data_IF_395825686311
#
_entry.id   IF_395825686311
#
_cell.length_a   1.000
_cell.length_b   1.000
_cell.length_c   1.000
_cell.angle_alpha   90.00
_cell.angle_beta   90.00
_cell.angle_gamma   90.00
#
_symmetry.space_group_name_H-M   'P 1'
#
loop_
_entity.id
_entity.type
_entity.pdbx_description
1 polymer ?
#
# COMPACT_ATOMS: atom_id res chain seq x y z
N UNK A 1 13.57 -33.77 -36.00
CA UNK A 1 12.68 -33.30 -36.65
C UNK A 1 12.66 -32.00 -35.37
N UNK A 2 13.43 -30.77 -35.72
CA UNK A 2 13.08 -29.96 -34.36
C UNK A 2 11.76 -29.10 -35.05
N UNK A 3 11.10 -28.99 -34.12
CA UNK A 3 9.43 -28.45 -33.82
C UNK A 3 9.80 -27.22 -34.05
N UNK A 4 9.26 -26.36 -34.88
CA UNK A 4 9.74 -24.65 -34.92
C UNK A 4 8.26 -24.74 -34.12
N UNK A 5 8.94 -24.07 -32.63
CA UNK A 5 7.93 -23.04 -32.15
C UNK A 5 7.67 -22.20 -32.81
N UNK A 6 6.31 -21.71 -33.18
CA UNK A 6 5.70 -20.17 -34.11
C UNK A 6 5.27 -19.59 -32.85
N UNK A 7 6.36 -18.65 -32.68
CA UNK A 7 5.70 -17.28 -31.26
C UNK A 7 4.64 -17.07 -32.13
N UNK A 8 3.43 -17.15 -30.94
CA UNK A 8 2.09 -16.89 -31.40
C UNK A 8 2.53 -14.96 -31.35
N UNK A 9 2.44 -14.67 -32.92
CA UNK A 9 2.09 -13.48 -33.03
C UNK A 9 0.94 -12.21 -31.82
N UNK A 10 0.90 -12.32 -30.69
CA UNK A 10 0.00 -11.13 -29.55
C UNK A 10 -0.16 -9.87 -31.10
N UNK A 11 -1.48 -9.72 -30.94
CA UNK A 11 -2.24 -8.74 -31.81
C UNK A 11 -1.92 -7.35 -30.66
N UNK A 12 -1.34 -6.41 -31.56
CA UNK A 12 -1.37 -5.22 -30.43
C UNK A 12 -2.71 -4.77 -29.84
N UNK A 13 -2.78 -4.61 -28.50
CA UNK A 13 -4.09 -3.96 -28.03
C UNK A 13 -4.02 -2.58 -28.40
N UNK A 14 -5.44 -2.32 -28.54
CA UNK A 14 -5.81 -1.05 -29.06
C UNK A 14 -5.75 0.24 -28.25
N UNK A 15 -4.79 1.34 -28.49
CA UNK A 15 -4.81 2.34 -27.79
C UNK A 15 -6.13 3.00 -26.94
N UNK A 16 -5.69 3.32 -25.53
CA UNK A 16 -6.42 3.88 -24.44
C UNK A 16 -6.28 5.25 -24.23
N UNK A 17 -7.42 5.60 -23.20
CA UNK A 17 -7.08 6.69 -22.88
C UNK A 17 -6.53 6.83 -21.64
N UNK A 18 -5.65 8.06 -21.79
CA UNK A 18 -4.86 7.98 -20.74
C UNK A 18 -5.40 7.91 -19.00
N UNK A 19 -5.39 7.13 -17.89
CA UNK A 19 -5.71 7.01 -17.03
C UNK A 19 -5.90 8.33 -15.97
N UNK A 20 -5.65 9.45 -16.20
CA UNK A 20 -5.56 10.79 -15.75
C UNK A 20 -7.03 11.63 -15.90
N UNK A 21 -8.39 11.46 -14.73
CA UNK A 21 -9.00 12.22 -15.09
C UNK A 21 -9.09 13.29 -16.14
N UNK A 22 -10.10 13.52 -16.77
CA UNK A 22 -10.23 14.84 -18.19
C UNK A 22 -8.80 14.65 -19.05
N UNK A 23 -7.71 14.37 -19.01
CA UNK A 23 -7.03 13.39 -19.93
C UNK A 23 -7.45 12.78 -21.58
N UNK A 24 -7.18 13.80 -22.70
CA UNK A 24 -7.62 12.82 -23.54
C UNK A 24 -6.65 12.00 -24.19
N UNK A 25 -5.23 12.17 -23.85
CA UNK A 25 -4.47 12.07 -24.81
C UNK A 25 -4.25 10.26 -25.28
N UNK A 26 -4.52 9.71 -25.97
CA UNK A 26 -4.19 7.98 -26.34
C UNK A 26 -2.91 7.77 -25.83
N UNK A 27 -2.95 6.51 -25.06
CA UNK A 27 -1.66 5.51 -24.91
C UNK A 27 -1.65 4.15 -25.59
N UNK A 28 -1.13 3.68 -25.74
CA UNK A 28 -0.44 2.32 -26.13
C UNK A 28 -0.28 1.46 -24.77
N UNK A 29 -0.64 0.45 -24.66
CA UNK A 29 -0.74 -0.80 -23.63
C UNK A 29 0.60 -1.19 -24.19
N UNK A 30 1.65 -1.04 -22.69
CA UNK A 30 1.28 -1.14 -21.61
C UNK A 30 1.24 -0.34 -20.84
N UNK A 31 1.26 0.90 -20.95
CA UNK A 31 0.99 2.42 -20.71
C UNK A 31 -0.40 2.54 -20.03
N UNK A 32 -0.58 2.56 -19.22
CA UNK A 32 -1.67 3.56 -18.64
C UNK A 32 -1.96 5.00 -18.33
N UNK A 33 -0.62 5.56 -18.06
CA UNK A 33 -0.89 6.95 -18.14
C UNK A 33 0.22 8.08 -19.86
N UNK A 34 -0.36 8.57 -20.20
CA UNK A 34 0.97 9.76 -21.29
C UNK A 34 2.08 10.55 -20.31
N UNK A 35 3.03 10.84 -21.07
CA UNK A 35 4.41 10.71 -20.34
C UNK A 35 3.98 12.11 -19.38
N UNK A 36 3.25 13.36 -19.84
CA UNK A 36 3.01 13.92 -18.21
C UNK A 36 2.03 13.43 -16.80
N UNK A 37 1.51 12.59 -17.10
CA UNK A 37 1.22 11.81 -16.26
C UNK A 37 1.51 10.42 -15.70
N UNK A 38 2.67 9.68 -16.31
CA UNK A 38 3.26 9.70 -15.68
C UNK A 38 4.19 9.21 -14.84
N UNK A 39 4.65 10.35 -14.27
CA UNK A 39 5.69 10.32 -13.40
C UNK A 39 5.15 11.39 -11.66
N UNK A 40 4.10 11.05 -12.11
CA UNK A 40 3.03 12.24 -10.86
C UNK A 40 3.39 11.56 -9.47
N UNK A 41 3.48 10.06 -9.58
CA UNK A 41 4.31 9.79 -8.39
C UNK A 41 5.68 9.52 -8.16
N UNK A 42 6.13 9.26 -8.69
CA UNK A 42 7.63 9.46 -8.69
C UNK A 42 8.31 10.81 -7.75
N UNK A 43 7.68 11.65 -8.40
CA UNK A 43 7.72 13.11 -7.37
C UNK A 43 7.04 13.61 -6.70
N UNK A 44 6.44 12.73 -6.04
CA UNK A 44 5.28 12.92 -4.96
C UNK A 44 6.30 12.91 -3.56
N UNK A 45 6.34 13.89 -2.69
CA UNK A 45 6.99 14.01 -1.71
C UNK A 45 6.56 12.85 -1.01
N UNK A 46 7.25 11.86 -0.18
CA UNK A 46 7.01 10.80 0.52
C UNK A 46 6.21 11.68 1.58
N UNK A 47 5.03 10.84 2.06
CA UNK A 47 4.49 11.37 3.22
C UNK A 47 5.15 10.87 4.74
N UNK A 48 5.10 12.20 5.75
CA UNK A 48 5.80 11.72 7.21
C UNK A 48 6.12 10.40 7.29
N UNK A 49 4.72 9.70 7.47
CA UNK A 49 4.04 8.36 7.60
C UNK A 49 5.83 7.25 6.63
N UNK A 50 5.16 7.45 5.59
CA UNK A 50 6.41 6.46 4.75
C UNK A 50 7.44 6.61 4.78
N UNK A 51 8.39 8.01 4.91
CA UNK A 51 9.83 8.10 5.31
C UNK A 51 9.65 7.47 6.74
N UNK A 52 8.92 7.46 7.57
CA UNK A 52 9.14 6.57 9.35
C UNK A 52 9.15 5.06 8.83
N UNK A 53 8.46 4.83 8.09
CA UNK A 53 8.15 3.49 7.66
C UNK A 53 9.68 2.63 7.06
N UNK A 54 10.43 3.76 6.86
CA UNK A 54 11.63 3.39 6.01
C UNK A 54 12.58 3.30 6.88
N UNK A 55 12.93 3.20 7.97
CA UNK A 55 14.04 2.98 9.23
C UNK A 55 13.78 1.89 9.63
N UNK A 56 15.80 2.01 10.12
CA UNK A 56 16.17 0.67 10.90
C UNK A 56 15.17 0.29 12.34
N UNK A 57 15.10 1.54 12.91
CA UNK A 57 14.42 1.34 14.29
C UNK A 57 13.10 0.90 13.86
N UNK A 58 12.25 1.31 12.74
CA UNK A 58 10.71 0.88 12.62
C UNK A 58 10.41 -0.66 12.71
N UNK A 59 11.66 -0.88 11.20
CA UNK A 59 11.66 -2.01 11.02
C UNK A 59 11.99 -3.25 12.03
N UNK A 60 12.91 -2.58 13.19
CA UNK A 60 12.86 -3.58 14.23
C UNK A 60 11.51 -3.50 15.56
N UNK A 61 11.03 -2.45 15.35
CA UNK A 61 9.99 -2.29 16.23
C UNK A 61 8.23 -3.28 15.72
N UNK A 62 8.76 -3.23 14.59
CA UNK A 62 7.61 -4.28 13.63
C UNK A 62 7.51 -5.59 13.95
N UNK A 63 8.73 -5.81 13.81
CA UNK A 63 9.08 -7.29 14.02
C UNK A 63 8.84 -7.78 15.22
N UNK A 64 9.02 -7.05 16.24
CA UNK A 64 8.93 -7.06 17.64
C UNK A 64 7.52 -6.86 18.33
N UNK A 65 6.65 -6.45 17.63
CA UNK A 65 5.55 -6.46 17.91
C UNK A 65 4.53 -7.56 16.69
N UNK A 66 5.15 -8.07 15.68
CA UNK A 66 4.43 -9.49 15.03
C UNK A 66 4.46 -10.31 15.92
N UNK A 67 6.11 -10.76 16.73
CA UNK A 67 6.60 -11.63 17.59
C UNK A 67 5.56 -11.51 19.04
N UNK A 68 5.74 -10.35 19.27
CA UNK A 68 4.45 -10.13 20.66
C UNK A 68 3.06 -10.81 20.79
N UNK A 69 2.57 -10.52 19.30
CA UNK A 69 1.38 -10.65 18.93
C UNK A 69 0.95 -11.91 18.41
N UNK A 70 1.90 -13.01 18.23
CA UNK A 70 2.24 -14.15 17.61
C UNK A 70 1.55 -13.84 16.05
N UNK A 71 1.80 -13.31 15.44
CA UNK A 71 1.30 -12.66 14.25
C UNK A 71 -0.30 -12.88 14.49
N UNK A 72 -0.79 -12.48 15.81
CA UNK A 72 -2.53 -12.18 15.21
C UNK A 72 -2.96 -10.96 15.44
N UNK A 73 -4.07 -11.14 14.38
CA UNK A 73 -4.95 -9.38 14.88
C UNK A 73 -5.50 -9.06 16.23
N UNK A 74 -5.00 -7.82 16.42
CA UNK A 74 -5.07 -7.26 17.78
C UNK A 74 -6.63 -6.30 17.74
N UNK A 75 -7.15 -6.05 16.57
CA UNK A 75 -7.74 -4.83 15.97
C UNK A 75 -9.03 -5.89 16.20
N UNK A 76 -9.32 -6.73 15.18
CA UNK A 76 -10.34 -7.93 15.12
C UNK A 76 -11.68 -6.88 15.11
N UNK A 77 -11.50 -6.47 13.98
CA UNK A 77 -12.84 -5.77 13.34
C UNK A 77 -14.05 -7.21 12.85
N UNK A 78 -15.03 -6.45 11.97
CA UNK A 78 -15.84 -7.06 11.61
C UNK A 78 -15.48 -7.90 10.56
N UNK A 79 -14.68 -7.55 9.87
CA UNK A 79 -13.79 -8.16 8.86
C UNK A 79 -12.15 -8.74 8.64
N UNK A 80 -12.25 -9.30 10.24
CA UNK A 80 -10.70 -9.70 10.40
C UNK A 80 -10.73 -10.86 9.76
N UNK A 81 -9.49 -11.15 9.17
CA UNK A 81 -8.88 -12.25 8.49
C UNK A 81 -8.10 -12.85 9.49
N UNK A 82 -7.99 -12.58 10.67
CA UNK A 82 -7.47 -13.02 11.60
C UNK A 82 -5.28 -13.05 12.31
N UNK A 83 -5.39 -13.63 10.73
CA UNK A 83 -3.16 -13.44 10.65
C UNK A 83 -3.12 -11.92 10.78
N UNK A 84 -1.86 -11.56 11.34
CA UNK A 84 -1.62 -9.75 11.11
C UNK A 84 -0.66 -10.19 10.20
N UNK A 85 -0.34 -9.39 9.28
CA UNK A 85 0.52 -9.21 8.19
C UNK A 85 1.05 -7.52 7.98
N UNK A 86 0.95 -6.98 8.95
CA UNK A 86 0.87 -5.42 9.32
C UNK A 86 0.78 -5.10 10.73
N UNK A 87 1.40 -3.96 10.68
CA UNK A 87 2.06 -3.03 12.09
C UNK A 87 0.65 -2.01 11.75
N UNK A 88 0.16 -1.41 13.02
CA UNK A 88 -0.74 -0.08 13.35
C UNK A 88 -0.21 0.62 14.50
N UNK A 89 -0.63 1.63 14.43
CA UNK A 89 -0.43 2.31 15.76
C UNK A 89 -1.48 2.62 16.25
N UNK A 90 -1.84 2.01 17.72
CA UNK A 90 -3.16 2.29 18.52
C UNK A 90 -3.45 3.44 18.73
N UNK A 91 -2.62 4.76 18.97
CA UNK A 91 -3.19 5.70 18.70
C UNK A 91 -2.43 6.37 17.38
N UNK A 92 -2.85 6.68 16.57
CA UNK A 92 -1.67 7.26 15.08
C UNK A 92 -1.11 8.48 15.36
N UNK A 93 -0.34 8.36 14.55
CA UNK A 93 1.00 9.83 14.59
C UNK A 93 0.16 10.96 14.18
N UNK A 94 -1.19 10.90 14.11
CA UNK A 94 -1.70 12.15 13.33
C UNK A 94 -2.40 12.39 14.70
N UNK A 95 -2.60 12.00 15.41
CA UNK A 95 -3.18 12.07 17.01
C UNK A 95 -1.83 12.13 18.25
N UNK A 96 -0.75 11.92 17.62
CA UNK A 96 0.40 12.30 18.61
C UNK A 96 0.72 10.35 18.95
N UNK A 97 0.36 9.42 18.29
CA UNK A 97 1.17 8.36 18.60
C UNK A 97 2.46 8.31 18.51
N UNK A 98 3.47 7.38 19.29
CA UNK A 98 4.51 7.14 18.78
C UNK A 98 5.02 5.81 18.33
N UNK A 99 6.08 5.34 17.87
CA UNK A 99 6.52 4.09 17.82
C UNK A 99 6.97 3.17 18.58
N UNK A 100 6.88 3.59 19.54
CA UNK A 100 6.79 2.67 21.36
C UNK A 100 6.20 1.06 20.86
N UNK A 101 6.68 0.03 21.35
CA UNK A 101 6.38 -0.79 21.57
C UNK A 101 4.31 -1.17 21.76
N UNK A 102 4.76 -0.52 22.73
CA UNK A 102 3.14 -0.27 23.74
C UNK A 102 2.26 0.84 22.94
N UNK A 103 2.69 1.48 22.20
CA UNK A 103 1.79 1.84 21.06
C UNK A 103 1.07 1.31 19.54
N UNK A 104 2.17 0.36 19.27
CA UNK A 104 2.04 -0.74 18.01
C UNK A 104 0.91 -2.12 18.07
N UNK A 105 0.54 -2.47 17.53
CA UNK A 105 -0.03 -4.00 17.52
C UNK A 105 -0.34 -4.23 16.54
N UNK A 106 -0.45 -5.81 16.12
CA UNK A 106 -0.37 -6.35 15.25
C UNK A 106 -1.86 -6.60 13.87
N UNK A 107 -2.28 -6.16 12.94
CA UNK A 107 -2.80 -6.34 12.10
C UNK A 107 -2.82 -6.53 10.76
N UNK A 108 -4.63 -6.85 10.94
CA UNK A 108 -4.49 -7.67 9.66
C UNK A 108 -4.98 -6.56 8.35
N UNK A 109 -4.62 -6.97 7.06
CA UNK A 109 -4.94 -5.65 6.32
C UNK A 109 -6.49 -4.93 5.99
N UNK A 110 -7.32 -5.42 6.52
CA UNK A 110 -8.74 -5.33 6.28
C UNK A 110 -8.92 -4.44 7.75
N UNK A 111 -8.95 -4.74 9.04
CA UNK A 111 -8.82 -4.45 9.86
C UNK A 111 -8.03 -2.90 9.78
N UNK A 112 -6.77 -3.14 9.65
CA UNK A 112 -5.73 -1.53 9.25
C UNK A 112 -6.45 -0.84 7.96
N UNK A 113 -6.89 -1.21 7.50
CA UNK A 113 -7.52 -0.13 6.23
C UNK A 113 -9.00 0.38 6.95
N UNK A 114 -9.64 -0.42 7.53
CA UNK A 114 -10.66 0.03 8.07
C UNK A 114 -10.34 1.55 9.00
N UNK A 115 -9.49 0.53 10.09
CA UNK A 115 -8.86 1.82 10.90
C UNK A 115 -8.75 3.27 10.71
N UNK A 116 -7.61 2.95 9.70
CA UNK A 116 -6.96 4.25 9.00
C UNK A 116 -7.66 4.86 8.05
N UNK A 117 -9.04 4.37 7.94
CA UNK A 117 -9.84 5.04 6.97
C UNK A 117 -10.71 6.45 7.85
N UNK A 118 -11.19 5.43 9.41
CA UNK A 118 -11.83 6.07 10.14
C UNK A 118 -11.07 7.61 10.76
N UNK A 119 -9.95 7.29 10.90
CA UNK A 119 -8.56 7.97 11.14
C UNK A 119 -8.50 9.15 9.95
N UNK A 120 -8.64 9.31 9.07
CA UNK A 120 -8.48 10.03 8.39
C UNK A 120 -9.35 11.13 8.49
N UNK A 121 -10.87 10.13 8.47
CA UNK A 121 -11.79 11.04 8.47
C UNK A 121 -11.70 12.27 9.16
N UNK A 122 -11.49 11.60 10.66
CA UNK A 122 -11.50 12.17 12.06
C UNK A 122 -10.47 13.50 12.13
N UNK A 123 -9.06 13.38 11.12
CA UNK A 123 -8.55 14.36 11.46
C UNK A 123 -8.47 15.38 10.08
N UNK A 124 -9.63 15.59 9.51
CA UNK A 124 -10.24 16.63 8.75
C UNK A 124 -10.33 18.02 9.52
#
# INVERSE_FOLDING_TARGET
MRGQHQARRTMPRAPKLCGHTDCLTLVHPPLRYCPEHTNRWKHSPRTVGAKRCSTTEWKQQRIKCLQRDERKCQIRGPRCTVIATEVDHVIAVAFGGTDELENLQAACHNCHATKSGREGRSAQ
#
